data_IF_130535965108
#
_entry.id   IF_130535965108
#
_cell.length_a   1.000
_cell.length_b   1.000
_cell.length_c   1.000
_cell.angle_alpha   90.00
_cell.angle_beta   90.00
_cell.angle_gamma   90.00
#
_symmetry.space_group_name_H-M   'P 1'
#
loop_
_entity.id
_entity.type
_entity.pdbx_description
1 polymer ?
#
# COMPACT_ATOMS: atom_id res chain seq x y z
N UNK A 1 -23.68 -76.63 -45.28
CA UNK A 1 -24.64 -76.22 -46.68
C UNK A 1 -25.06 -74.96 -46.25
N UNK A 2 -24.64 -73.67 -46.99
CA UNK A 2 -24.80 -72.92 -47.11
C UNK A 2 -24.32 -71.67 -45.79
N UNK A 3 -22.59 -71.23 -46.45
CA UNK A 3 -22.60 -69.34 -45.74
C UNK A 3 -23.91 -68.73 -46.32
N UNK A 4 -23.91 -67.54 -45.55
CA UNK A 4 -24.42 -66.32 -44.85
C UNK A 4 -23.75 -65.22 -44.74
N UNK A 5 -22.77 -64.52 -44.86
CA UNK A 5 -21.78 -63.35 -44.83
C UNK A 5 -22.69 -62.18 -44.52
N UNK A 6 -22.37 -61.07 -43.34
CA UNK A 6 -23.30 -60.38 -43.14
C UNK A 6 -21.75 -59.15 -42.94
N UNK A 7 -21.51 -58.26 -43.97
CA UNK A 7 -20.71 -57.10 -43.57
C UNK A 7 -21.32 -55.93 -42.76
N UNK A 8 -20.69 -55.83 -41.58
CA UNK A 8 -20.70 -54.92 -41.15
C UNK A 8 -20.26 -53.29 -40.81
N UNK A 9 -20.74 -52.69 -41.86
CA UNK A 9 -19.90 -51.70 -41.63
C UNK A 9 -20.20 -50.65 -40.77
N UNK A 10 -18.77 -50.55 -40.21
CA UNK A 10 -18.63 -49.32 -39.18
C UNK A 10 -17.98 -48.65 -39.37
N UNK A 11 -19.24 -47.39 -39.19
CA UNK A 11 -19.08 -45.79 -39.68
C UNK A 11 -18.22 -45.59 -38.66
N UNK A 12 -17.01 -45.05 -39.02
CA UNK A 12 -16.15 -44.41 -38.15
C UNK A 12 -16.56 -42.70 -38.00
N UNK A 13 -16.98 -42.20 -37.02
CA UNK A 13 -17.24 -41.01 -37.19
C UNK A 13 -16.04 -40.39 -36.76
N UNK A 14 -15.33 -39.41 -37.60
CA UNK A 14 -14.16 -38.73 -37.62
C UNK A 14 -15.10 -37.28 -36.51
N UNK A 15 -14.43 -37.05 -35.29
CA UNK A 15 -14.81 -36.39 -34.39
C UNK A 15 -14.14 -35.30 -34.34
N UNK A 16 -14.25 -33.93 -35.64
CA UNK A 16 -13.21 -33.17 -35.47
C UNK A 16 -13.13 -32.32 -34.73
N UNK A 17 -12.60 -32.48 -33.51
CA UNK A 17 -12.65 -31.55 -32.75
C UNK A 17 -12.04 -30.29 -32.67
N UNK A 18 -12.82 -29.31 -33.53
CA UNK A 18 -12.43 -27.63 -33.71
C UNK A 18 -12.30 -27.22 -32.47
N UNK A 19 -11.01 -27.22 -31.99
CA UNK A 19 -10.33 -26.26 -30.79
C UNK A 19 -10.19 -24.56 -31.55
N UNK A 20 -11.31 -24.10 -31.24
CA UNK A 20 -11.64 -22.78 -31.30
C UNK A 20 -10.73 -21.64 -30.17
N UNK A 21 -9.11 -21.74 -30.86
CA UNK A 21 -8.18 -20.82 -29.73
C UNK A 21 -8.64 -19.43 -30.10
N UNK A 22 -9.70 -18.95 -28.60
CA UNK A 22 -9.43 -17.95 -28.45
C UNK A 22 -8.57 -17.59 -28.36
N UNK A 23 -8.15 -16.77 -29.39
CA UNK A 23 -6.76 -15.86 -29.85
C UNK A 23 -7.52 -14.72 -28.87
N UNK A 24 -6.93 -14.49 -27.29
CA UNK A 24 -6.88 -13.83 -26.71
C UNK A 24 -6.17 -12.20 -27.27
N UNK A 25 -6.98 -11.29 -27.50
CA UNK A 25 -6.86 -9.85 -27.79
C UNK A 25 -5.28 -9.58 -26.91
N UNK A 26 -4.33 -9.39 -27.24
CA UNK A 26 -3.72 -8.76 -26.35
C UNK A 26 -3.60 -7.43 -26.17
N UNK A 27 -4.55 -7.02 -25.12
CA UNK A 27 -4.69 -5.22 -25.08
C UNK A 27 -3.49 -4.71 -24.76
N UNK A 28 -3.06 -3.83 -25.50
CA UNK A 28 -1.54 -3.40 -25.49
C UNK A 28 -1.33 -2.25 -23.90
N UNK A 29 -0.98 -2.60 -23.02
CA UNK A 29 -0.96 -1.40 -21.99
C UNK A 29 -1.49 -0.21 -22.52
N UNK A 30 -2.14 0.19 -22.20
CA UNK A 30 -2.30 1.84 -22.07
C UNK A 30 -1.40 2.53 -21.08
N UNK A 31 -0.49 3.43 -21.35
CA UNK A 31 0.24 4.31 -20.71
C UNK A 31 -0.34 5.70 -20.85
N UNK A 32 -0.41 5.97 -19.12
CA UNK A 32 -1.07 7.24 -19.29
C UNK A 32 0.10 7.96 -18.26
N UNK A 33 0.49 9.23 -18.73
CA UNK A 33 1.23 10.05 -17.76
C UNK A 33 1.12 11.27 -17.20
N UNK A 34 1.13 11.96 -16.03
CA UNK A 34 0.90 13.07 -15.38
C UNK A 34 2.05 13.74 -15.49
N UNK A 35 2.06 15.05 -15.44
CA UNK A 35 3.33 15.78 -15.00
C UNK A 35 3.52 16.10 -13.52
N UNK A 36 4.13 16.18 -13.00
CA UNK A 36 4.08 16.76 -11.39
C UNK A 36 5.47 17.96 -11.72
N UNK A 37 4.93 18.91 -10.80
CA UNK A 37 5.73 20.14 -10.36
C UNK A 37 7.44 19.57 -9.78
N UNK A 38 7.22 18.70 -8.92
CA UNK A 38 8.19 17.87 -8.10
C UNK A 38 8.50 16.12 -9.15
N UNK A 39 9.07 15.58 -8.38
CA UNK A 39 9.95 14.17 -9.10
C UNK A 39 8.99 13.80 -7.15
N UNK A 40 8.20 12.60 -7.74
CA UNK A 40 7.51 12.03 -6.71
C UNK A 40 8.66 11.06 -5.90
N UNK A 41 8.45 10.88 -4.70
CA UNK A 41 10.05 10.25 -4.10
C UNK A 41 8.81 9.10 -3.07
N UNK A 42 9.21 8.14 -3.18
CA UNK A 42 8.57 7.13 -1.83
C UNK A 42 7.30 6.48 -2.43
N UNK A 43 7.10 6.20 -3.63
CA UNK A 43 5.61 5.63 -4.25
C UNK A 43 5.71 4.33 -3.79
N UNK A 44 3.99 4.25 -2.83
CA UNK A 44 3.83 3.01 -2.19
C UNK A 44 2.37 3.06 -2.67
N UNK A 45 2.36 1.25 -2.61
CA UNK A 45 0.63 0.76 -3.79
C UNK A 45 0.10 -0.08 -2.54
N UNK A 46 -1.17 0.30 -2.23
CA UNK A 46 -1.74 -0.60 -1.64
C UNK A 46 -1.98 -1.95 -2.18
N UNK A 47 -1.47 -3.47 -1.34
CA UNK A 47 -1.79 -4.60 -2.01
C UNK A 47 -3.16 -4.61 -2.56
N UNK A 48 -3.34 -5.43 -3.77
CA UNK A 48 -4.31 -5.76 -4.28
C UNK A 48 -5.48 -4.47 -4.61
N UNK A 49 -4.82 -3.17 -4.66
CA UNK A 49 -5.80 -2.05 -5.18
C UNK A 49 -5.19 -0.86 -6.34
N UNK A 50 -5.98 -0.68 -6.46
CA UNK A 50 -5.36 1.11 -7.43
C UNK A 50 -5.01 2.37 -6.67
N UNK A 51 -4.73 1.89 -5.25
CA UNK A 51 -4.44 2.57 -4.35
C UNK A 51 -3.30 3.10 -4.42
N UNK A 52 -2.50 4.77 -4.49
CA UNK A 52 -0.85 4.56 -4.52
C UNK A 52 -0.99 5.76 -3.60
N UNK A 53 -0.13 5.63 -2.80
CA UNK A 53 0.46 7.34 -2.02
C UNK A 53 1.54 7.65 -2.50
N UNK A 54 2.37 8.32 -2.81
CA UNK A 54 3.35 9.24 -2.82
C UNK A 54 4.04 10.25 -2.03
N UNK A 55 5.23 10.51 -1.55
CA UNK A 55 5.42 11.80 -1.17
C UNK A 55 5.88 12.80 -1.72
N UNK A 56 5.56 14.05 -1.90
CA UNK A 56 6.50 14.96 -2.30
C UNK A 56 7.83 15.87 -1.21
N UNK A 57 9.19 15.00 -1.80
CA UNK A 57 9.79 15.37 -0.87
C UNK A 57 10.39 16.82 -1.33
N UNK A 58 9.93 17.93 -1.57
CA UNK A 58 10.17 19.38 -2.08
C UNK A 58 9.13 19.84 -0.94
N UNK A 59 7.93 19.69 -1.04
CA UNK A 59 6.51 20.60 -0.16
C UNK A 59 6.45 19.79 1.20
N UNK A 60 7.30 18.63 1.06
CA UNK A 60 6.71 17.51 2.07
C UNK A 60 5.17 17.03 2.51
N UNK A 61 4.51 17.28 1.58
CA UNK A 61 2.92 16.58 1.15
C UNK A 61 2.86 15.27 1.00
N UNK A 62 1.79 14.32 1.00
CA UNK A 62 1.29 13.10 0.95
C UNK A 62 0.37 13.86 -0.39
N UNK A 63 0.57 12.70 -1.64
CA UNK A 63 -0.65 12.52 -2.75
C UNK A 63 -1.09 11.41 -2.65
N UNK A 64 -2.35 11.27 -2.61
CA UNK A 64 -3.07 9.62 -3.13
C UNK A 64 -3.81 9.71 -4.57
N UNK A 65 -3.69 8.87 -5.29
CA UNK A 65 -4.53 8.35 -6.05
C UNK A 65 -5.28 6.82 -5.41
N UNK A 66 -6.33 7.25 -6.19
CA UNK A 66 -7.38 5.91 -5.79
C UNK A 66 -8.10 4.76 -7.43
N UNK A 67 -7.26 5.41 -8.18
CA UNK A 67 -7.33 5.12 -9.74
C UNK A 67 -6.01 4.93 -10.76
N UNK A 68 -5.40 4.24 -9.72
CA UNK A 68 -3.56 3.66 -10.49
C UNK A 68 -2.97 4.88 -11.02
N UNK A 69 -2.88 5.88 -10.74
CA UNK A 69 -2.36 6.84 -10.51
C UNK A 69 -3.04 8.18 -12.08
N UNK A 70 -3.89 7.90 -12.62
CA UNK A 70 -5.02 8.32 -13.50
C UNK A 70 -4.96 10.03 -13.43
N UNK A 71 -5.60 9.73 -11.40
CA UNK A 71 -5.71 11.47 -11.06
C UNK A 71 -5.56 11.37 -9.39
N UNK A 72 -4.58 12.75 -9.14
CA UNK A 72 -4.44 12.53 -7.64
C UNK A 72 -4.37 13.61 -6.84
N UNK A 73 -4.59 13.72 -5.90
CA UNK A 73 -5.20 14.50 -5.09
C UNK A 73 -4.42 14.32 -3.79
N UNK A 74 -3.85 15.82 -3.43
CA UNK A 74 -3.29 16.12 -1.68
C UNK A 74 -4.17 15.60 -0.80
N UNK A 75 -3.30 15.00 -0.04
CA UNK A 75 -3.59 14.50 1.60
C UNK A 75 -3.71 15.43 2.64
N UNK A 76 -4.83 16.38 3.00
CA UNK A 76 -5.33 17.68 3.90
C UNK A 76 -4.79 17.22 5.07
N UNK A 77 -4.91 15.93 5.69
CA UNK A 77 -4.83 15.44 7.19
C UNK A 77 -3.91 16.18 7.90
N UNK A 78 -2.41 15.51 7.43
CA UNK A 78 -1.45 15.83 7.37
C UNK A 78 -1.04 17.17 7.17
N UNK A 79 -0.48 18.51 8.12
CA UNK A 79 -0.06 19.78 7.95
C UNK A 79 0.83 19.80 7.10
N UNK A 80 1.02 20.66 5.91
CA UNK A 80 1.69 21.13 4.61
C UNK A 80 3.27 20.98 5.61
N UNK A 81 4.40 21.10 5.04
CA UNK A 81 5.41 20.89 5.05
C UNK A 81 6.13 20.41 6.51
N UNK A 82 5.58 19.44 6.51
CA UNK A 82 6.08 18.73 8.00
C UNK A 82 5.97 17.67 7.98
N UNK A 83 5.43 16.55 6.59
CA UNK A 83 5.69 15.53 6.54
C UNK A 83 6.93 14.88 5.84
N UNK A 84 7.70 13.85 6.92
CA UNK A 84 8.80 13.43 6.79
C UNK A 84 8.85 11.72 5.91
N UNK A 85 8.07 11.29 6.07
CA UNK A 85 7.79 10.11 5.17
C UNK A 85 6.32 9.51 5.25
N UNK A 86 6.09 8.51 4.17
CA UNK A 86 5.19 7.91 4.63
C UNK A 86 5.30 6.11 4.73
N UNK A 87 4.74 5.57 5.78
CA UNK A 87 5.20 4.09 5.73
C UNK A 87 4.18 2.96 6.02
N UNK A 88 3.79 2.20 5.16
CA UNK A 88 3.15 1.35 4.66
C UNK A 88 3.11 -0.10 6.31
N UNK A 89 1.88 -0.47 6.74
CA UNK A 89 1.97 -1.43 7.64
C UNK A 89 1.77 -2.77 6.74
N UNK A 90 3.29 -3.82 7.29
CA UNK A 90 3.72 -4.32 5.87
C UNK A 90 2.95 -5.81 6.14
N UNK A 91 1.82 -5.94 7.27
CA UNK A 91 1.35 -6.94 7.68
C UNK A 91 -0.20 -7.04 7.40
N UNK A 92 -0.91 -5.87 7.12
CA UNK A 92 -2.43 -4.63 6.73
C UNK A 92 -2.45 -4.41 5.75
N UNK A 93 -2.49 -4.85 4.88
CA UNK A 93 -2.64 -3.94 3.18
C UNK A 93 -3.55 -2.87 2.78
N UNK A 94 -4.02 -2.43 4.10
CA UNK A 94 -5.04 -1.11 4.11
C UNK A 94 -4.45 -0.34 5.01
N UNK A 95 -3.62 -0.28 5.83
CA UNK A 95 -2.98 0.66 6.92
C UNK A 95 -1.71 1.57 6.27
N UNK A 96 -1.30 2.72 6.28
CA UNK A 96 -0.30 3.31 6.26
C UNK A 96 -0.32 4.55 7.05
N UNK A 97 1.03 5.36 7.34
CA UNK A 97 1.15 5.92 8.63
C UNK A 97 2.23 7.35 7.91
N UNK A 98 1.36 8.55 8.19
CA UNK A 98 2.28 9.54 7.68
C UNK A 98 2.82 10.23 9.23
N UNK A 99 4.62 10.01 9.01
CA UNK A 99 5.02 10.36 9.94
C UNK A 99 5.89 12.01 9.46
N UNK A 100 5.66 12.69 10.74
CA UNK A 100 6.14 13.75 10.31
C UNK A 100 7.01 14.31 11.46
N UNK A 101 7.72 15.66 11.58
CA UNK A 101 9.23 16.47 11.66
C UNK A 101 8.59 16.39 13.35
N UNK A 102 7.35 16.89 13.85
CA UNK A 102 6.46 16.93 14.87
C UNK A 102 6.51 15.44 15.69
N UNK A 103 5.74 15.56 16.97
CA UNK A 103 5.31 14.76 17.44
C UNK A 103 3.71 14.24 17.39
N UNK A 104 2.98 14.68 16.61
CA UNK A 104 2.00 14.52 15.72
C UNK A 104 1.81 13.81 14.60
N UNK A 105 1.29 12.84 14.27
CA UNK A 105 1.39 11.96 12.77
C UNK A 105 -0.35 11.43 12.69
N UNK A 106 -0.40 10.76 11.59
CA UNK A 106 -1.79 10.32 10.97
C UNK A 106 -1.37 8.79 10.71
N UNK A 107 -2.69 8.19 10.52
CA UNK A 107 -3.15 6.50 10.53
C UNK A 107 -4.19 6.79 9.36
N UNK A 108 -4.27 5.51 8.65
CA UNK A 108 -5.12 5.53 7.97
C UNK A 108 -5.62 3.85 8.34
N UNK A 109 -6.42 3.11 8.15
CA UNK A 109 -7.41 1.80 7.70
C UNK A 109 -8.03 1.58 7.15
N UNK A 110 -7.99 2.51 6.08
CA UNK A 110 -8.53 2.55 4.76
C UNK A 110 -7.79 2.62 3.49
N UNK A 111 -6.57 2.55 3.49
CA UNK A 111 -5.76 2.78 2.17
C UNK A 111 -6.18 4.60 1.73
N UNK A 112 -5.94 5.08 2.85
CA UNK A 112 -5.90 6.47 2.78
C UNK A 112 -6.91 6.98 2.70
N UNK A 113 -8.18 6.59 2.52
CA UNK A 113 -9.89 7.37 2.25
C UNK A 113 -9.84 8.19 3.65
N UNK A 114 -9.87 7.81 4.96
CA UNK A 114 -9.49 8.68 6.22
C UNK A 114 -8.55 8.53 7.01
N UNK A 115 -7.72 9.50 7.30
CA UNK A 115 -7.14 9.60 8.60
C UNK A 115 -7.20 9.83 9.83
N UNK A 116 -6.68 9.30 10.66
CA UNK A 116 -6.36 9.89 12.16
C UNK A 116 -5.40 10.04 12.83
N UNK A 117 -5.40 11.17 13.70
CA UNK A 117 -4.08 11.58 14.53
C UNK A 117 -3.75 10.61 15.36
N UNK A 118 -2.33 10.27 15.60
CA UNK A 118 -2.19 10.03 16.77
C UNK A 118 -0.70 10.73 17.33
N UNK A 119 -0.56 10.90 18.56
CA UNK A 119 0.70 11.70 19.06
C UNK A 119 1.72 10.26 19.67
N UNK A 120 2.52 11.04 19.73
CA UNK A 120 4.33 10.71 20.43
C UNK A 120 4.70 11.21 21.01
N UNK A 121 5.48 10.69 22.34
CA UNK A 121 5.87 11.64 23.06
C UNK A 121 7.52 12.51 22.36
N UNK A 122 7.64 12.09 21.81
CA UNK A 122 9.10 12.28 20.88
C UNK A 122 8.87 12.64 19.25
N UNK A 123 10.04 13.34 19.06
CA UNK A 123 9.97 13.34 17.23
C UNK A 123 10.25 11.53 16.12
N UNK A 124 10.35 11.49 15.39
CA UNK A 124 10.41 10.51 14.83
C UNK A 124 11.79 10.56 14.87
N UNK A 125 12.98 9.39 15.09
CA UNK A 125 13.90 8.79 15.21
C UNK A 125 14.41 9.31 13.45
N UNK A 126 16.27 10.24 13.52
CA UNK A 126 16.07 10.22 11.75
C UNK A 126 17.79 8.96 12.00
N UNK A 127 17.91 8.09 13.08
CA UNK A 127 18.42 7.11 12.46
C UNK A 127 18.40 5.78 12.25
N UNK A 128 16.24 5.47 13.09
CA UNK A 128 16.03 4.46 12.58
C UNK A 128 15.02 4.28 12.02
N UNK A 129 14.23 3.44 11.68
CA UNK A 129 12.57 3.46 11.02
C UNK A 129 11.93 3.71 11.63
N UNK A 130 10.93 5.26 12.14
CA UNK A 130 10.35 4.97 13.41
C UNK A 130 9.27 4.30 13.49
N UNK A 131 8.86 3.45 12.59
CA UNK A 131 7.46 2.33 13.38
C UNK A 131 7.71 1.28 13.15
N UNK A 132 7.98 0.34 14.14
CA UNK A 132 8.22 -1.34 14.38
C UNK A 132 6.46 -1.72 14.34
N UNK A 133 6.21 -3.06 13.98
CA UNK A 133 4.93 -3.70 13.61
C UNK A 133 4.68 -4.94 14.33
N UNK A 134 3.93 -4.94 14.86
CA UNK A 134 3.32 -6.45 15.80
C UNK A 134 2.46 -7.18 14.56
N UNK A 135 2.98 -8.31 14.08
CA UNK A 135 2.47 -9.89 12.75
C UNK A 135 1.13 -10.05 12.98
N UNK A 136 0.84 -10.08 14.25
CA UNK A 136 -0.46 -10.85 14.77
C UNK A 136 -1.16 -9.81 15.05
N UNK A 137 -0.98 -8.68 15.13
CA UNK A 137 -1.84 -7.85 15.47
C UNK A 137 -1.48 -6.04 15.00
N UNK A 138 -2.24 -5.31 14.24
CA UNK A 138 -1.99 -4.59 13.13
C UNK A 138 -1.87 -3.04 14.20
N UNK A 139 -3.07 -3.32 15.41
CA UNK A 139 -3.24 -2.08 15.71
C UNK A 139 -1.86 -1.83 16.92
N UNK A 140 -1.08 -3.12 17.77
CA UNK A 140 0.35 -2.78 17.93
C UNK A 140 1.43 -2.69 17.22
N UNK A 141 1.97 -0.98 17.41
CA UNK A 141 3.06 -0.44 16.76
C UNK A 141 4.02 -0.22 17.78
N UNK A 142 5.54 -0.16 17.95
CA UNK A 142 6.44 0.74 18.88
C UNK A 142 6.84 2.03 17.53
N UNK A 143 6.70 2.92 18.57
CA UNK A 143 7.50 4.15 17.64
C UNK A 143 8.68 4.11 18.11
N UNK A 144 10.01 4.76 17.25
CA UNK A 144 10.98 4.96 17.62
C UNK A 144 11.14 6.34 17.33
N UNK A 145 11.30 7.05 18.14
CA UNK A 145 11.59 8.72 18.43
C UNK A 145 12.74 8.60 19.17
N UNK A 146 13.38 10.24 19.19
CA UNK A 146 14.29 10.76 19.59
C UNK A 146 13.28 12.00 19.80
N UNK A 147 14.46 12.18 21.57
CA UNK A 147 14.40 13.70 21.84
C UNK A 147 16.10 14.14 21.94
N UNK A 148 16.28 15.33 21.60
CA UNK A 148 17.07 16.34 21.43
C UNK A 148 16.55 17.53 22.37
N UNK A 149 18.08 17.63 23.30
CA UNK A 149 18.48 18.97 24.15
C UNK A 149 19.86 19.35 23.50
N UNK A 150 19.72 20.45 22.68
CA UNK A 150 20.81 21.18 22.44
C UNK A 150 21.69 19.95 21.19
N UNK A 151 23.04 19.36 21.48
CA UNK A 151 23.61 19.01 20.41
C UNK A 151 23.35 17.11 21.36
N UNK A 152 22.54 16.96 22.21
CA UNK A 152 22.58 15.51 22.71
C UNK A 152 21.08 15.10 22.17
N UNK A 153 21.03 13.98 21.92
CA UNK A 153 19.89 13.30 21.30
C UNK A 153 20.09 12.18 21.93
N UNK A 154 18.34 11.31 22.42
CA UNK A 154 18.53 10.26 23.30
C UNK A 154 16.60 9.50 22.56
N UNK A 155 17.10 8.16 22.19
CA UNK A 155 16.47 7.59 21.62
C UNK A 155 15.55 7.32 22.83
N UNK A 156 14.00 7.52 21.97
CA UNK A 156 12.93 7.31 23.00
C UNK A 156 12.01 6.39 22.31
N UNK A 157 11.60 5.29 23.06
CA UNK A 157 10.48 4.09 22.41
C UNK A 157 9.26 4.28 22.99
N UNK A 158 8.27 4.68 22.51
CA UNK A 158 6.97 4.50 22.93
C UNK A 158 6.22 3.23 22.28
N UNK A 159 4.99 3.35 22.69
CA UNK A 159 3.58 2.33 21.91
C UNK A 159 2.40 3.40 21.85
N UNK A 160 2.12 4.10 21.09
CA UNK A 160 1.32 5.25 20.43
C UNK A 160 -0.07 4.25 20.30
N UNK A 161 -0.92 4.36 21.34
CA UNK A 161 -2.17 3.74 20.52
C UNK A 161 -3.34 3.56 21.67
N UNK A 162 -4.24 2.93 21.51
CA UNK A 162 -5.07 2.61 22.46
C UNK A 162 -4.72 1.66 23.88
N UNK A 163 -3.58 1.25 23.81
CA UNK A 163 -2.70 0.53 24.68
C UNK A 163 -2.12 1.93 26.12
N UNK A 164 -2.66 3.35 25.42
CA UNK A 164 -2.48 4.40 26.89
C UNK A 164 -3.14 4.10 27.64
N UNK A 165 -4.78 3.35 27.24
CA UNK A 165 -5.69 3.58 28.69
C UNK A 165 -5.65 2.38 29.11
N UNK A 166 -4.42 1.33 29.64
CA UNK A 166 -4.85 0.48 30.49
C UNK A 166 -3.83 0.67 31.35
N UNK A 167 -3.72 1.78 32.24
CA UNK A 167 -3.56 1.91 33.53
C UNK A 167 -3.57 0.41 34.16
N UNK A 168 -2.77 -0.22 34.19
CA UNK A 168 -2.28 -0.62 35.52
C UNK A 168 -2.69 -0.90 36.90
#
# INVERSE_FOLDING_TARGET
>A
MRLQTAAGWRKLLLSTLLCAGALAKKDKPSVKSKKFDFIPQRVQYFDDSDVILFEDGMDHVVYRSDNAGEHWEKVTAAPEGKVRGVTMHPFDSKRAYIITTEKTHWRTKDRGEHWEEFATDAVASIFQDPLSFHAGDPDRIIFNGMDCTGIFCEEVVSSPGPFRDRSV
#
